data_IF_619975740434
#
_entry.id   IF_619975740434
#
_cell.length_a   1.000
_cell.length_b   1.000
_cell.length_c   1.000
_cell.angle_alpha   90.00
_cell.angle_beta   90.00
_cell.angle_gamma   90.00
#
_symmetry.space_group_name_H-M   'P 1'
#
loop_
_entity.id
_entity.type
_entity.pdbx_description
1 polymer ?
#
# COMPACT_ATOMS: atom_id res chain seq x y z
N UNK A 1 0.17 39.59 1.45
CA UNK A 1 -0.03 39.86 0.13
C UNK A 1 -0.64 38.52 -0.58
N UNK A 2 -1.65 38.87 -1.54
CA UNK A 2 -2.87 37.46 -1.99
C UNK A 2 -1.26 36.66 -2.61
N UNK A 3 -0.10 36.92 -3.07
CA UNK A 3 0.57 35.94 -3.67
C UNK A 3 1.02 35.23 -2.04
N UNK A 4 1.44 35.26 -1.54
CA UNK A 4 1.76 34.78 -0.05
C UNK A 4 0.82 33.54 0.50
N UNK A 5 -0.60 33.72 0.07
CA UNK A 5 -1.65 32.74 0.41
C UNK A 5 -1.80 32.35 0.00
N UNK A 6 -1.65 32.18 -2.11
CA UNK A 6 -1.64 31.39 -3.34
C UNK A 6 -0.39 30.25 -2.51
N UNK A 7 0.62 30.59 -2.53
CA UNK A 7 2.21 29.92 -1.70
C UNK A 7 1.92 28.84 -1.02
N UNK A 8 1.18 29.11 -0.11
CA UNK A 8 0.89 28.74 1.48
C UNK A 8 -0.38 27.33 0.74
N UNK A 9 -1.23 27.94 0.06
CA UNK A 9 -2.36 26.47 -0.33
C UNK A 9 -1.60 26.31 -1.08
N UNK A 10 -0.64 26.14 -2.42
CA UNK A 10 0.17 25.00 -2.88
C UNK A 10 0.77 24.47 -2.05
N UNK A 11 1.82 24.84 -1.23
CA UNK A 11 2.78 24.06 -0.22
C UNK A 11 1.70 22.81 0.32
N UNK A 12 -0.12 23.35 1.04
CA UNK A 12 -0.72 22.30 1.97
C UNK A 12 -0.95 21.68 0.71
N UNK A 13 -1.59 21.72 -0.22
CA UNK A 13 -1.60 20.62 -0.92
C UNK A 13 -0.65 19.49 -1.59
N UNK A 14 0.23 20.14 -1.81
CA UNK A 14 2.01 19.31 -1.99
C UNK A 14 1.83 18.74 -0.65
N UNK A 15 2.12 19.12 0.78
CA UNK A 15 2.27 18.44 1.60
C UNK A 15 1.20 17.30 1.83
N UNK A 16 0.42 18.17 1.97
CA UNK A 16 -1.84 16.60 2.47
C UNK A 16 -0.85 15.60 1.12
N UNK A 17 -0.51 15.71 -0.05
CA UNK A 17 -0.55 14.45 -1.16
C UNK A 17 1.12 14.01 -0.83
N UNK A 18 1.66 14.19 -0.41
CA UNK A 18 3.21 13.77 0.23
C UNK A 18 3.00 12.66 1.44
N UNK A 19 1.89 13.74 1.79
CA UNK A 19 1.83 12.37 3.62
C UNK A 19 0.79 11.49 3.52
N UNK A 20 -0.11 11.50 2.40
CA UNK A 20 -0.67 10.52 1.68
C UNK A 20 -0.49 9.22 1.27
N UNK A 21 0.68 10.10 0.36
CA UNK A 21 1.14 8.63 -0.54
C UNK A 21 1.89 7.87 0.58
N UNK A 22 2.44 8.43 1.17
CA UNK A 22 3.75 8.00 2.51
C UNK A 22 2.91 6.67 3.23
N UNK A 23 1.70 7.64 3.67
CA UNK A 23 0.54 6.39 4.29
C UNK A 23 0.13 5.74 3.35
N UNK A 24 -0.46 5.96 1.84
CA UNK A 24 -0.69 4.71 1.03
C UNK A 24 0.82 3.45 1.06
N UNK A 25 1.63 4.02 0.93
CA UNK A 25 2.94 2.86 0.74
C UNK A 25 3.10 2.11 1.62
N UNK A 26 3.02 2.91 2.95
CA UNK A 26 3.18 2.22 4.12
C UNK A 26 2.23 0.94 4.58
N UNK A 27 0.55 1.07 3.94
CA UNK A 27 -0.14 0.33 3.91
C UNK A 27 0.08 -0.65 3.24
N UNK A 28 0.28 -0.21 2.00
CA UNK A 28 1.04 -1.40 1.09
C UNK A 28 2.11 -2.55 1.56
N UNK A 29 3.16 -1.62 2.58
CA UNK A 29 4.18 -2.98 2.62
C UNK A 29 3.69 -3.70 3.56
N UNK A 30 2.52 -2.94 4.66
CA UNK A 30 1.91 -3.70 5.64
C UNK A 30 0.91 -4.94 4.93
N UNK A 31 0.66 -5.04 4.04
CA UNK A 31 -0.52 -5.98 2.97
C UNK A 31 0.75 -6.78 2.67
N UNK A 32 1.99 -6.82 1.91
CA UNK A 32 2.76 -7.27 1.22
C UNK A 32 3.56 -7.90 2.52
N UNK A 33 3.73 -7.59 3.64
CA UNK A 33 4.98 -7.95 4.64
C UNK A 33 3.97 -8.93 4.98
N UNK A 34 2.88 -8.38 5.76
CA UNK A 34 1.82 -9.28 6.71
C UNK A 34 0.70 -10.37 6.18
N UNK A 35 0.27 -10.01 5.02
CA UNK A 35 -0.79 -11.04 4.35
C UNK A 35 0.03 -11.95 3.13
N UNK A 36 0.35 -10.86 2.07
CA UNK A 36 1.02 -11.85 0.62
C UNK A 36 2.46 -13.03 1.26
N UNK A 37 3.00 -12.66 2.03
CA UNK A 37 4.22 -12.99 2.29
C UNK A 37 4.27 -14.33 2.84
N UNK A 38 2.85 -14.45 4.05
CA UNK A 38 2.98 -15.60 4.39
C UNK A 38 2.17 -16.42 4.23
N UNK A 39 1.16 -15.77 3.01
CA UNK A 39 0.16 -16.45 2.46
C UNK A 39 1.05 -17.43 1.26
N UNK A 40 2.08 -16.92 0.30
CA UNK A 40 2.67 -17.40 -0.49
C UNK A 40 3.33 -18.31 0.19
N UNK A 41 3.76 -18.48 1.19
CA UNK A 41 4.45 -19.58 1.95
C UNK A 41 3.58 -20.96 2.55
N UNK A 42 2.47 -20.32 2.85
CA UNK A 42 1.33 -21.17 3.45
C UNK A 42 1.30 -21.83 2.35
N UNK A 43 0.75 -21.38 1.01
CA UNK A 43 0.72 -22.23 0.19
C UNK A 43 1.64 -23.04 -0.95
N UNK A 44 3.06 -22.73 -0.42
CA UNK A 44 3.85 -24.10 -0.27
C UNK A 44 3.84 -25.41 0.40
N UNK A 45 3.08 -25.33 1.26
CA UNK A 45 3.12 -26.57 2.31
C UNK A 45 2.65 -27.39 1.64
N UNK A 46 2.71 -28.88 2.10
CA UNK A 46 2.41 -30.49 2.32
C UNK A 46 1.13 -30.41 1.49
N UNK A 47 0.23 -29.75 2.88
CA UNK A 47 -1.27 -29.60 2.51
C UNK A 47 -1.74 -28.65 2.55
N UNK A 48 -1.26 -26.89 1.55
CA UNK A 48 -1.97 -25.75 1.77
C UNK A 48 -3.31 -25.63 2.08
N UNK A 49 -3.86 -24.54 2.77
CA UNK A 49 -4.68 -23.87 3.56
C UNK A 49 -5.20 -23.32 2.09
N UNK A 50 -4.70 -22.79 0.90
CA UNK A 50 -4.66 -21.74 0.12
C UNK A 50 -3.80 -22.10 -0.68
N UNK A 51 -4.22 -21.80 -2.31
CA UNK A 51 -2.94 -22.12 -3.49
C UNK A 51 -2.51 -20.86 -3.60
N UNK A 52 -1.47 -20.94 -4.80
CA UNK A 52 -0.78 -19.88 -5.36
C UNK A 52 -1.88 -18.77 -6.43
N UNK A 53 -2.63 -19.83 -6.66
CA UNK A 53 -4.12 -18.68 -7.12
C UNK A 53 -4.81 -18.19 -6.66
N UNK A 54 -5.29 -18.23 -5.96
CA UNK A 54 -5.91 -17.59 -5.00
C UNK A 54 -5.42 -16.64 -4.20
N UNK A 55 -3.96 -16.81 -3.90
CA UNK A 55 -2.84 -15.70 -3.60
C UNK A 55 -2.91 -14.28 -4.58
N UNK A 56 -2.84 -15.50 -5.68
CA UNK A 56 -2.59 -14.14 -7.09
C UNK A 56 -3.76 -13.87 -7.08
N UNK A 57 -5.14 -14.28 -7.26
CA UNK A 57 -6.30 -13.15 -7.35
C UNK A 57 -6.72 -12.70 -6.37
N UNK A 58 -6.30 -12.45 -5.23
CA UNK A 58 -6.84 -11.52 -3.83
C UNK A 58 -5.70 -10.35 -3.79
N UNK A 59 -4.34 -10.28 -4.70
CA UNK A 59 -3.57 -9.70 -4.31
C UNK A 59 -3.29 -9.15 -5.49
N UNK A 60 -3.17 -9.62 -6.40
CA UNK A 60 -2.65 -9.09 -8.11
C UNK A 60 -3.46 -9.51 -9.00
N UNK A 61 -4.29 -7.99 -9.81
CA UNK A 61 -4.72 -8.33 -10.65
C UNK A 61 -4.38 -8.69 -11.84
#
# INVERSE_FOLDING_TARGET
>A
SPHAEMMRKRNNIIFNLVESEREYVHQLEILVANYVRPFRMAASSKKPPITHEDVNSIFLN
#
